data_IF_223839504364
#
_entry.id   IF_223839504364
#
_cell.length_a   1.000
_cell.length_b   1.000
_cell.length_c   1.000
_cell.angle_alpha   90.00
_cell.angle_beta   90.00
_cell.angle_gamma   90.00
#
_symmetry.space_group_name_H-M   'P 1'
#
loop_
_entity.id
_entity.type
_entity.pdbx_description
1 polymer ?
#
# COMPACT_ATOMS: atom_id res chain seq x y z
N UNK A 1 -2.58 -34.66 -13.27
CA UNK A 1 -2.46 -33.11 -14.31
C UNK A 1 -2.68 -33.91 -15.52
N UNK A 2 -3.72 -33.29 -16.54
CA UNK A 2 -4.46 -33.61 -17.45
C UNK A 2 -3.70 -33.01 -18.92
N UNK A 3 -3.90 -33.30 -20.23
CA UNK A 3 -3.51 -32.48 -21.06
C UNK A 3 -3.73 -31.54 -21.13
N UNK A 4 -5.48 -30.60 -21.07
CA UNK A 4 -5.40 -29.72 -21.14
C UNK A 4 -4.73 -28.80 -19.97
N UNK A 5 -4.36 -29.40 -18.86
CA UNK A 5 -4.21 -28.10 -17.52
C UNK A 5 -2.44 -27.84 -18.31
N UNK A 6 -1.79 -28.80 -18.93
CA UNK A 6 -0.98 -28.84 -19.42
C UNK A 6 -0.51 -27.32 -20.54
N UNK A 7 -1.91 -27.48 -21.17
CA UNK A 7 -1.53 -26.48 -22.56
C UNK A 7 -1.51 -24.90 -21.66
N UNK A 8 -2.95 -24.97 -20.91
CA UNK A 8 -2.94 -23.93 -19.99
C UNK A 8 -1.88 -23.30 -19.08
N UNK A 9 -0.69 -23.83 -18.68
CA UNK A 9 0.33 -23.97 -17.97
C UNK A 9 1.45 -22.93 -19.38
N UNK A 10 1.10 -23.47 -19.97
CA UNK A 10 1.99 -23.35 -21.71
C UNK A 10 1.68 -22.10 -21.66
N UNK A 11 0.69 -21.84 -22.18
CA UNK A 11 0.29 -20.44 -22.83
C UNK A 11 0.23 -19.35 -21.52
N UNK A 12 0.08 -20.06 -20.56
CA UNK A 12 0.58 -18.69 -19.48
C UNK A 12 1.85 -18.23 -19.49
N UNK A 13 3.09 -19.56 -19.80
CA UNK A 13 4.23 -19.05 -19.65
C UNK A 13 4.40 -18.46 -20.69
N UNK A 14 4.39 -18.58 -22.10
CA UNK A 14 4.39 -17.79 -23.48
C UNK A 14 3.80 -16.61 -23.21
N UNK A 15 2.75 -16.47 -22.55
CA UNK A 15 1.86 -15.04 -22.56
C UNK A 15 2.60 -14.28 -21.75
N UNK A 16 3.27 -14.36 -20.68
CA UNK A 16 4.10 -13.82 -19.90
C UNK A 16 5.28 -13.64 -20.13
N UNK A 17 5.95 -14.38 -20.80
CA UNK A 17 7.38 -14.67 -21.09
C UNK A 17 7.15 -12.81 -22.47
N UNK A 18 6.72 -12.88 -23.13
CA UNK A 18 6.21 -12.28 -24.33
C UNK A 18 5.53 -10.85 -23.85
N UNK A 19 5.10 -10.32 -22.29
CA UNK A 19 4.44 -9.38 -22.02
C UNK A 19 6.25 -9.42 -20.83
N UNK A 20 7.10 -10.14 -20.35
CA UNK A 20 8.07 -9.46 -20.22
C UNK A 20 8.60 -9.39 -18.59
N UNK A 21 7.83 -10.34 -18.31
CA UNK A 21 7.45 -10.71 -17.06
C UNK A 21 8.52 -11.13 -16.41
N UNK A 22 9.09 -11.23 -15.17
CA UNK A 22 10.44 -12.02 -14.31
C UNK A 22 10.11 -13.21 -14.38
N UNK A 23 10.93 -14.36 -14.89
CA UNK A 23 10.91 -15.72 -14.65
C UNK A 23 10.58 -16.16 -13.51
N UNK A 24 10.97 -15.86 -12.20
CA UNK A 24 10.62 -15.86 -10.81
C UNK A 24 9.22 -15.79 -10.34
N UNK A 25 8.39 -14.66 -11.32
CA UNK A 25 6.94 -14.28 -11.41
C UNK A 25 6.24 -15.38 -12.34
N UNK A 26 6.85 -15.87 -13.23
CA UNK A 26 6.25 -16.96 -13.73
C UNK A 26 6.12 -18.10 -12.98
N UNK A 27 7.33 -18.66 -12.75
CA UNK A 27 7.32 -19.66 -11.93
C UNK A 27 6.56 -19.84 -10.39
N UNK A 28 5.93 -18.59 -9.83
CA UNK A 28 5.16 -18.80 -8.50
C UNK A 28 3.81 -18.74 -9.37
N UNK A 29 3.53 -18.34 -10.32
CA UNK A 29 2.14 -18.23 -10.99
C UNK A 29 1.72 -19.41 -11.39
N UNK A 30 2.61 -20.55 -12.13
CA UNK A 30 2.91 -22.08 -12.26
C UNK A 30 2.75 -22.44 -11.31
N UNK A 31 3.51 -22.40 -10.36
CA UNK A 31 3.28 -23.35 -8.82
C UNK A 31 1.92 -22.80 -7.96
N UNK A 32 1.47 -21.61 -7.84
CA UNK A 32 -0.03 -21.78 -7.42
C UNK A 32 -0.68 -22.15 -8.48
N UNK A 33 -0.84 -22.27 -9.56
CA UNK A 33 -2.07 -22.75 -11.01
C UNK A 33 -1.60 -24.35 -10.68
N UNK A 34 -0.66 -25.21 -10.78
CA UNK A 34 -0.45 -26.20 -10.00
C UNK A 34 -0.67 -26.67 -8.76
N UNK A 35 -0.93 -26.01 -7.86
CA UNK A 35 -1.64 -26.10 -6.54
C UNK A 35 -3.25 -25.53 -6.96
N UNK A 36 -3.89 -25.17 -7.29
CA UNK A 36 -4.91 -24.50 -7.89
C UNK A 36 -6.03 -25.91 -8.58
N UNK A 37 -5.06 -26.39 -9.65
CA UNK A 37 -5.59 -27.69 -10.20
C UNK A 37 -5.63 -28.86 -9.34
N UNK A 38 -5.59 -29.12 -8.40
CA UNK A 38 -5.86 -30.16 -7.32
C UNK A 38 -7.28 -30.39 -6.99
N UNK A 39 -7.63 -29.30 -6.75
CA UNK A 39 -9.46 -28.58 -6.59
C UNK A 39 -10.01 -28.84 -7.89
N UNK A 40 -9.82 -28.94 -9.14
CA UNK A 40 -10.28 -29.81 -10.01
C UNK A 40 -10.41 -30.85 -9.98
N UNK A 41 -8.77 -31.33 -9.97
CA UNK A 41 -8.97 -32.73 -9.96
C UNK A 41 -9.23 -33.70 -8.96
N UNK A 42 -9.93 -32.81 -7.96
CA UNK A 42 -10.96 -33.37 -6.93
C UNK A 42 -12.48 -33.25 -7.07
N UNK A 43 -12.78 -32.59 -8.19
CA UNK A 43 -14.30 -32.57 -8.99
C UNK A 43 -14.29 -33.33 -9.85
N UNK A 44 -13.56 -34.24 -10.42
CA UNK A 44 -13.21 -34.82 -12.05
C UNK A 44 -13.54 -34.43 -12.89
N UNK A 45 -13.34 -32.49 -12.75
CA UNK A 45 -13.63 -31.43 -13.98
C UNK A 45 -12.05 -31.19 -14.45
N UNK A 46 -12.10 -30.45 -15.58
CA UNK A 46 -11.30 -30.11 -15.86
C UNK A 46 -10.70 -28.61 -15.80
N UNK A 47 -9.97 -28.22 -15.32
CA UNK A 47 -9.87 -26.47 -15.18
C UNK A 47 -10.45 -25.62 -15.36
N UNK A 48 -10.45 -25.78 -16.20
CA UNK A 48 -11.21 -24.36 -17.64
C UNK A 48 -12.96 -24.60 -17.32
N UNK A 49 -13.47 -25.91 -16.69
CA UNK A 49 -14.95 -26.22 -17.01
C UNK A 49 -15.35 -25.68 -15.27
N UNK A 50 -14.38 -26.26 -14.56
CA UNK A 50 -14.16 -26.09 -13.11
C UNK A 50 -13.97 -24.47 -12.71
N UNK A 51 -13.30 -23.56 -13.18
CA UNK A 51 -13.17 -22.34 -13.64
C UNK A 51 -14.12 -21.67 -14.29
N UNK A 52 -15.25 -21.96 -14.50
CA UNK A 52 -16.13 -21.94 -15.69
C UNK A 52 -15.88 -20.62 -16.20
N UNK A 53 -14.54 -20.70 -17.14
CA UNK A 53 -13.77 -19.52 -17.76
C UNK A 53 -12.89 -20.32 -18.95
N UNK A 54 -12.81 -19.43 -20.15
CA UNK A 54 -12.14 -19.86 -20.55
C UNK A 54 -10.28 -19.55 -20.89
N UNK A 55 -9.34 -20.19 -21.06
CA UNK A 55 -8.10 -20.12 -20.97
C UNK A 55 -7.56 -18.24 -20.86
N UNK A 56 -8.23 -17.62 -22.42
CA UNK A 56 -8.02 -16.17 -22.19
C UNK A 56 -8.26 -15.52 -20.82
N UNK A 57 -9.56 -15.48 -20.41
CA UNK A 57 -10.14 -14.90 -19.47
C UNK A 57 -9.83 -15.65 -18.13
N UNK A 58 -8.96 -16.36 -17.77
CA UNK A 58 -7.63 -16.84 -16.80
C UNK A 58 -6.67 -16.33 -16.67
N UNK A 59 -6.15 -16.23 -18.08
CA UNK A 59 -4.63 -15.34 -18.46
C UNK A 59 -5.19 -13.80 -18.26
N UNK A 60 -6.10 -13.17 -18.39
CA UNK A 60 -6.71 -11.38 -18.32
C UNK A 60 -7.06 -12.02 -16.70
N UNK A 61 -7.52 -12.47 -16.14
CA UNK A 61 -7.97 -12.82 -14.56
C UNK A 61 -6.58 -12.27 -14.13
N UNK A 62 -5.42 -13.29 -14.31
CA UNK A 62 -4.04 -13.16 -13.23
C UNK A 62 -3.68 -12.28 -14.15
N UNK A 63 -3.33 -11.56 -15.30
CA UNK A 63 -2.77 -10.06 -15.29
C UNK A 63 -3.36 -9.51 -14.60
N UNK A 64 -4.86 -9.00 -14.59
CA UNK A 64 -5.04 -8.05 -13.93
C UNK A 64 -4.91 -7.88 -12.59
N UNK A 65 -4.90 -8.71 -12.22
CA UNK A 65 -4.57 -9.37 -10.26
C UNK A 65 -3.58 -8.86 -9.71
N UNK A 66 -2.50 -9.13 -11.12
CA UNK A 66 -0.83 -9.14 -10.47
C UNK A 66 -0.62 -7.68 -10.67
N UNK A 67 -1.12 -7.04 -11.60
CA UNK A 67 -1.03 -6.01 -11.94
C UNK A 67 -1.86 -4.71 -10.69
N UNK A 68 -2.85 -5.06 -9.87
CA UNK A 68 -3.49 -4.84 -8.59
C UNK A 68 -2.70 -4.49 -7.63
N UNK A 69 -1.64 -6.44 -7.47
CA UNK A 69 -0.77 -6.59 -6.53
C UNK A 69 0.40 -5.60 -6.33
N UNK A 70 0.95 -5.53 -7.55
CA UNK A 70 2.27 -4.34 -7.29
C UNK A 70 1.88 -3.32 -7.75
N UNK A 71 0.79 -2.47 -7.90
CA UNK A 71 0.32 -1.45 -7.72
C UNK A 71 -0.05 -1.11 -6.33
N UNK A 72 -0.86 -2.19 -5.64
CA UNK A 72 -1.41 -1.63 -4.15
C UNK A 72 0.12 -1.14 -3.36
N UNK A 73 1.03 -1.49 -3.10
CA UNK A 73 1.90 -0.79 -2.38
C UNK A 73 2.30 0.46 -3.24
N UNK A 74 2.12 1.06 -4.41
CA UNK A 74 2.44 2.41 -4.86
C UNK A 74 1.41 3.15 -4.34
N UNK A 75 0.34 2.37 -4.81
CA UNK A 75 -0.98 3.85 -4.42
C UNK A 75 -1.61 3.91 -2.93
N UNK A 76 -1.05 2.86 -2.04
CA UNK A 76 -0.94 3.10 -0.81
C UNK A 76 0.34 3.97 0.12
N UNK A 77 1.72 3.77 -0.87
CA UNK A 77 2.63 4.66 -0.10
C UNK A 77 2.28 6.49 -0.53
N UNK A 78 1.81 6.74 -2.03
CA UNK A 78 1.42 7.91 -2.74
C UNK A 78 0.09 8.35 -1.94
N UNK A 79 -0.68 7.92 -0.98
CA UNK A 79 -2.05 8.37 -1.05
C UNK A 79 -1.65 8.98 0.31
N UNK A 80 -1.16 8.06 0.91
CA UNK A 80 -0.94 8.45 2.48
C UNK A 80 0.29 9.30 2.44
N UNK A 81 0.97 9.41 1.83
CA UNK A 81 2.24 10.20 1.80
C UNK A 81 1.79 11.89 1.67
N UNK A 82 0.93 12.07 0.43
CA UNK A 82 0.29 12.91 0.49
C UNK A 82 -0.59 13.57 1.71
N UNK A 83 -1.51 13.01 2.17
CA UNK A 83 -2.76 13.13 2.91
C UNK A 83 -1.99 13.43 4.33
N UNK A 84 -0.65 12.74 5.09
CA UNK A 84 -0.28 13.18 6.09
C UNK A 84 0.59 14.29 5.68
N UNK A 85 1.56 14.33 4.91
CA UNK A 85 2.10 15.72 4.68
C UNK A 85 1.43 17.01 4.14
N UNK A 86 0.11 17.22 3.65
CA UNK A 86 -0.91 18.28 3.81
C UNK A 86 -1.83 18.43 4.81
N UNK A 87 -2.84 17.04 5.21
CA UNK A 87 -3.68 16.89 6.41
C UNK A 87 -2.90 17.61 8.18
N UNK A 88 -2.16 16.64 8.37
CA UNK A 88 -1.03 17.16 9.39
C UNK A 88 -0.02 18.34 9.55
N UNK A 89 -0.14 19.10 9.55
CA UNK A 89 0.22 20.20 10.03
C UNK A 89 1.37 20.57 11.00
N UNK A 90 2.55 20.34 10.99
CA UNK A 90 3.28 20.90 11.56
C UNK A 90 3.68 21.93 12.93
N UNK A 91 2.96 22.90 12.05
CA UNK A 91 3.06 24.45 12.63
C UNK A 91 2.06 24.13 13.48
N UNK A 92 1.35 23.27 14.10
CA UNK A 92 0.29 23.02 14.73
C UNK A 92 0.77 22.33 16.31
N UNK A 93 1.53 21.56 15.79
CA UNK A 93 2.28 20.48 16.79
C UNK A 93 2.96 21.43 18.22
N UNK A 94 3.67 22.59 17.78
CA UNK A 94 4.20 23.74 19.39
C UNK A 94 2.68 23.95 19.78
N UNK A 95 1.64 24.40 19.35
CA UNK A 95 0.58 24.84 19.99
C UNK A 95 -0.44 24.00 20.49
N UNK A 96 -0.06 22.67 20.47
CA UNK A 96 -0.70 21.65 21.15
C UNK A 96 -2.02 21.73 20.27
N UNK A 97 -1.77 21.81 18.94
CA UNK A 97 -3.72 21.91 17.98
C UNK A 97 -2.90 21.07 16.90
N UNK A 98 -4.39 20.52 16.42
CA UNK A 98 -4.62 19.80 15.10
C UNK A 98 -5.57 20.06 14.27
N UNK A 99 -5.82 19.72 12.74
CA UNK A 99 -7.00 19.92 11.91
C UNK A 99 -7.78 18.87 12.16
N UNK A 100 -9.40 19.33 12.50
CA UNK A 100 -9.93 18.15 12.40
C UNK A 100 -9.80 17.35 11.10
N UNK A 101 -9.68 17.72 9.88
CA UNK A 101 -9.27 16.97 8.86
C UNK A 101 -8.13 15.78 8.71
N UNK A 102 -7.22 16.43 9.78
CA UNK A 102 -5.70 15.49 10.14
C UNK A 102 -6.37 14.09 11.11
N UNK A 103 -7.44 14.52 12.32
CA UNK A 103 -7.87 13.87 13.20
C UNK A 103 -8.88 12.85 12.22
N UNK A 104 -9.80 13.00 11.47
CA UNK A 104 -10.29 12.00 10.43
C UNK A 104 -9.45 11.40 9.39
N UNK A 105 -8.45 12.02 9.39
CA UNK A 105 -7.41 10.87 8.48
C UNK A 105 -6.76 9.63 8.93
N UNK A 106 -6.02 10.56 10.18
CA UNK A 106 -5.67 9.30 10.85
C UNK A 106 -6.29 8.22 11.89
N UNK A 107 -7.41 8.54 12.58
CA UNK A 107 -8.69 7.43 13.02
C UNK A 107 -9.02 7.00 11.76
N UNK A 108 -9.20 7.31 11.01
CA UNK A 108 -10.56 7.08 9.82
C UNK A 108 -9.90 6.40 8.52
N UNK A 109 -9.35 7.21 7.77
CA UNK A 109 -8.81 6.99 6.86
C UNK A 109 -7.25 5.82 6.63
N UNK A 110 -6.55 6.40 7.72
CA UNK A 110 -5.27 5.59 7.18
C UNK A 110 -5.31 4.27 7.62
N UNK A 111 -6.42 3.54 8.98
CA UNK A 111 -6.56 2.29 9.35
C UNK A 111 -7.26 2.01 8.47
N UNK A 112 -8.39 2.60 7.69
CA UNK A 112 -9.18 1.46 6.60
C UNK A 112 -7.70 1.47 5.24
N UNK A 113 -6.78 2.40 5.18
CA UNK A 113 -6.43 2.15 4.00
C UNK A 113 -5.19 1.35 4.32
N UNK A 114 -4.91 0.88 5.59
CA UNK A 114 -4.22 -0.66 5.89
C UNK A 114 -4.34 -1.29 6.03
N UNK A 115 -6.21 -1.48 6.47
CA UNK A 115 -6.80 -2.90 5.85
C UNK A 115 -6.76 -3.35 4.82
N UNK A 116 -7.23 -2.42 3.47
CA UNK A 116 -7.34 -2.93 2.68
C UNK A 116 -6.46 -3.54 1.50
N UNK A 117 -5.53 -2.77 2.01
CA UNK A 117 -3.59 -2.96 1.85
C UNK A 117 -3.30 -4.73 2.02
N UNK A 118 -3.93 -4.71 3.42
CA UNK A 118 -3.21 -5.84 3.62
C UNK A 118 -4.35 -6.74 3.05
N UNK A 119 -5.25 -6.69 3.24
CA UNK A 119 -6.83 -7.37 2.47
C UNK A 119 -6.26 -8.00 0.73
N UNK A 120 -5.10 -7.01 0.14
CA UNK A 120 -5.21 -7.17 -0.95
C UNK A 120 -3.73 -8.18 -1.26
N UNK A 121 -3.15 -7.56 -0.47
CA UNK A 121 -1.69 -8.17 -0.23
C UNK A 121 -1.65 -9.65 0.29
N UNK A 122 -2.69 -9.99 0.96
CA UNK A 122 -2.95 -11.77 1.61
C UNK A 122 -3.92 -12.57 0.36
N UNK A 123 -4.23 -11.95 -0.70
CA UNK A 123 -5.14 -12.31 -2.00
C UNK A 123 -3.78 -13.08 -3.07
N UNK A 124 -4.89 -14.62 -3.48
CA UNK A 124 -3.90 -14.71 -4.21
C UNK A 124 -4.39 -14.67 -6.22
N UNK A 125 -3.57 -14.23 -6.35
CA UNK A 125 -3.99 -13.47 -8.41
C UNK A 125 -4.52 -14.40 -8.92
N UNK A 126 -5.14 -15.74 -8.54
CA UNK A 126 -5.75 -16.28 -9.39
C UNK A 126 -7.24 -15.96 -9.54
N UNK A 127 -7.49 -15.34 -8.65
CA UNK A 127 -9.63 -15.10 -8.10
C UNK A 127 -9.60 -13.44 -8.55
N UNK A 128 -10.47 -13.60 -8.76
CA UNK A 128 -11.30 -12.14 -9.55
C UNK A 128 -10.88 -10.91 -7.84
N UNK A 129 -10.12 -9.72 -7.91
CA UNK A 129 -10.44 -8.89 -6.71
C UNK A 129 -11.11 -7.19 -7.32
N UNK A 130 -12.45 -7.69 -7.88
CA UNK A 130 -13.35 -6.42 -8.24
C UNK A 130 -13.69 -6.09 -6.83
N UNK A 131 -13.71 -6.42 -5.82
CA UNK A 131 -14.29 -5.55 -4.56
C UNK A 131 -13.57 -4.85 -4.36
N UNK A 132 -12.22 -5.49 -3.75
CA UNK A 132 -11.11 -4.69 -3.08
C UNK A 132 -10.69 -3.35 -3.72
N UNK A 133 -10.91 -3.66 -5.34
CA UNK A 133 -10.70 -2.45 -6.55
C UNK A 133 -11.87 -1.30 -6.30
N UNK A 134 -13.17 -1.83 -6.12
CA UNK A 134 -14.07 -0.58 -5.86
C UNK A 134 -13.60 0.22 -4.48
N UNK A 135 -13.25 -1.03 -3.46
CA UNK A 135 -13.72 -0.04 -2.12
C UNK A 135 -11.40 1.00 -2.20
N UNK A 136 -10.82 0.25 -2.50
CA UNK A 136 -9.90 1.41 -3.24
C UNK A 136 -9.72 2.30 -4.11
N UNK A 137 -10.70 2.49 -5.21
CA UNK A 137 -10.93 3.86 -6.01
C UNK A 137 -11.50 4.40 -4.98
N UNK A 138 -13.03 4.28 -4.04
CA UNK A 138 -13.55 5.11 -3.23
C UNK A 138 -12.81 5.73 -2.32
N UNK A 139 -11.63 5.16 -1.89
CA UNK A 139 -10.75 5.70 -0.99
C UNK A 139 -9.49 6.96 -1.71
N UNK A 140 -9.77 6.85 -2.91
CA UNK A 140 -8.81 7.67 -3.73
C UNK A 140 -9.53 8.79 -3.72
N UNK A 141 -10.68 8.71 -3.90
CA UNK A 141 -11.81 9.70 -4.35
C UNK A 141 -12.15 10.21 -3.45
N UNK A 142 -12.10 9.64 -2.22
CA UNK A 142 -12.33 10.41 -0.45
C UNK A 142 -10.94 11.04 -0.30
N UNK A 143 -10.18 10.66 -0.79
CA UNK A 143 -8.62 11.57 -0.76
C UNK A 143 -8.59 12.65 -0.99
N UNK A 144 -8.81 12.78 -2.77
CA UNK A 144 -8.73 13.79 -3.12
C UNK A 144 -10.02 15.06 -2.83
N UNK A 145 -11.10 14.18 -2.62
CA UNK A 145 -12.02 15.22 -1.82
C UNK A 145 -11.54 16.14 -0.57
N UNK A 146 -10.95 15.24 0.21
CA UNK A 146 -10.11 15.76 1.42
C UNK A 146 -8.99 16.85 1.13
N UNK A 147 -8.42 16.65 0.14
CA UNK A 147 -7.38 17.92 -0.58
C UNK A 147 -7.68 18.71 -0.96
N UNK A 148 -8.63 18.60 -1.77
CA UNK A 148 -9.89 19.87 -2.53
C UNK A 148 -10.49 20.75 -1.30
N UNK A 149 -10.63 19.94 -0.11
CA UNK A 149 -11.39 20.63 0.84
C UNK A 149 -10.18 21.90 1.46
N UNK A 150 -9.18 21.02 2.21
CA UNK A 150 -7.84 21.94 2.66
C UNK A 150 -7.21 22.59 1.48
N UNK A 151 -7.34 22.27 0.44
CA UNK A 151 -6.56 23.40 -0.59
C UNK A 151 -7.49 25.02 -0.06
N UNK A 152 -8.68 24.66 -0.37
CA UNK A 152 -10.01 26.13 -0.04
C UNK A 152 -10.05 26.63 1.41
N UNK A 153 -9.35 25.59 2.42
CA UNK A 153 -8.86 26.44 3.65
C UNK A 153 -10.45 25.81 4.46
N UNK A 154 -10.85 24.96 4.63
CA UNK A 154 -12.07 24.10 5.67
C UNK A 154 -11.60 23.00 6.00
N UNK A 155 -10.94 23.51 7.62
CA UNK A 155 -9.85 22.55 8.28
C UNK A 155 -10.88 22.22 9.12
N UNK A 156 -12.05 21.64 8.83
CA UNK A 156 -12.83 21.78 9.70
C UNK A 156 -12.61 21.77 11.69
N UNK A 157 -12.44 22.93 11.50
CA UNK A 157 -12.02 23.48 12.93
C UNK A 157 -10.19 23.06 13.56
N UNK A 158 -10.54 24.02 14.32
CA UNK A 158 -8.73 23.49 15.31
C UNK A 158 -8.82 23.10 16.22
N UNK A 159 -8.44 22.02 16.67
CA UNK A 159 -9.04 21.56 18.04
C UNK A 159 -7.59 21.52 18.59
N UNK A 160 -7.72 21.99 20.13
CA UNK A 160 -6.77 21.66 21.05
C UNK A 160 -6.30 19.81 21.32
N UNK A 161 -4.89 19.42 20.93
CA UNK A 161 -4.73 18.04 21.75
C UNK A 161 -3.33 18.30 22.11
N UNK A 162 -3.39 17.75 23.39
CA UNK A 162 -2.45 17.09 24.26
C UNK A 162 -0.81 16.83 23.84
N UNK A 163 -0.15 17.70 24.01
CA UNK A 163 1.02 17.32 23.83
C UNK A 163 1.13 15.46 23.67
N UNK A 164 0.92 14.84 25.06
CA UNK A 164 0.79 13.51 24.97
C UNK A 164 0.59 12.52 23.70
N UNK A 165 -0.52 13.03 23.11
CA UNK A 165 -0.89 12.76 21.69
C UNK A 165 -0.35 12.81 20.32
N UNK A 166 0.19 14.32 20.59
CA UNK A 166 1.61 14.15 19.67
C UNK A 166 3.16 13.05 19.60
N UNK A 167 2.92 13.06 21.32
CA UNK A 167 4.10 11.81 21.38
C UNK A 167 3.72 10.44 21.02
N UNK A 168 2.45 10.02 21.30
CA UNK A 168 1.96 8.91 21.12
C UNK A 168 1.91 8.68 19.43
N UNK A 169 1.49 9.76 18.64
CA UNK A 169 1.77 9.95 16.89
C UNK A 169 3.03 9.21 16.68
N UNK A 170 4.26 10.08 17.41
CA UNK A 170 5.86 9.82 17.44
C UNK A 170 6.17 8.25 17.42
N UNK A 171 5.39 7.78 18.50
CA UNK A 171 5.56 6.31 18.88
C UNK A 171 5.40 5.51 17.71
N UNK A 172 4.21 5.63 17.38
CA UNK A 172 3.26 5.02 16.14
C UNK A 172 4.23 5.03 14.99
N UNK A 173 4.89 6.12 14.36
CA UNK A 173 5.60 6.47 13.21
C UNK A 173 6.76 5.18 13.95
N UNK A 174 7.59 5.48 14.56
CA UNK A 174 8.07 4.66 14.91
C UNK A 174 8.16 2.69 14.95
N UNK A 175 6.70 2.66 15.08
CA UNK A 175 6.66 0.74 15.12
C UNK A 175 5.72 1.11 13.41
N UNK A 176 5.83 2.07 13.11
CA UNK A 176 5.23 1.48 11.38
C UNK A 176 6.96 1.58 10.84
N UNK A 177 7.47 2.32 10.86
CA UNK A 177 9.00 2.21 10.63
C UNK A 177 9.56 0.96 10.66
N UNK A 178 9.70 0.39 11.73
CA UNK A 178 10.39 -1.19 12.44
C UNK A 178 9.58 -2.42 11.53
N UNK A 179 8.10 -1.47 11.81
CA UNK A 179 7.49 -3.58 11.09
C UNK A 179 7.79 -2.75 9.83
N UNK A 180 7.89 -1.70 8.95
CA UNK A 180 8.39 -1.64 7.48
C UNK A 180 9.47 -2.04 7.49
N UNK A 181 10.20 -1.97 7.91
CA UNK A 181 11.60 -2.67 8.10
C UNK A 181 11.48 -4.08 7.60
N UNK A 182 10.66 -4.56 8.83
CA UNK A 182 11.03 -5.95 8.98
C UNK A 182 10.24 -7.01 8.44
N UNK A 183 9.06 -6.30 8.20
CA UNK A 183 8.20 -7.07 6.59
C UNK A 183 8.41 -6.55 5.43
N UNK A 184 9.66 -5.77 4.97
CA UNK A 184 10.30 -5.41 3.82
C UNK A 184 9.52 -4.63 2.77
N UNK A 185 8.43 -3.84 3.45
CA UNK A 185 7.57 -3.52 2.93
C UNK A 185 7.64 -1.56 3.45
N UNK A 186 8.45 -1.24 3.05
CA UNK A 186 9.25 0.06 2.83
C UNK A 186 7.95 1.36 2.81
N UNK A 187 6.73 1.34 2.33
CA UNK A 187 5.76 1.85 2.06
C UNK A 187 4.83 2.02 3.55
N UNK A 188 5.46 1.47 4.75
CA UNK A 188 4.89 1.65 5.97
C UNK A 188 5.97 2.37 6.66
N UNK A 189 7.48 1.68 6.56
CA UNK A 189 8.75 3.03 6.75
C UNK A 189 8.61 4.06 6.25
N UNK A 190 8.04 4.37 5.20
CA UNK A 190 8.09 6.31 4.67
C UNK A 190 6.85 6.37 5.30
N UNK A 191 5.43 5.97 5.41
CA UNK A 191 4.61 6.75 6.27
C UNK A 191 5.05 6.59 7.90
N UNK A 192 5.42 5.65 8.42
CA UNK A 192 6.13 5.96 10.05
C UNK A 192 6.96 7.14 9.86
N UNK A 193 8.19 7.20 9.16
CA UNK A 193 9.37 8.30 9.22
C UNK A 193 8.84 9.69 8.87
N UNK A 194 7.59 10.08 8.60
CA UNK A 194 7.07 10.48 7.99
C UNK A 194 5.87 10.90 9.72
N UNK A 195 5.08 10.49 9.61
CA UNK A 195 4.67 10.83 11.40
C UNK A 195 5.93 11.05 12.33
N UNK A 196 7.02 10.41 12.14
CA UNK A 196 7.75 11.14 12.96
C UNK A 196 8.43 12.46 12.56
N UNK A 197 8.89 12.70 11.63
CA UNK A 197 9.11 13.92 11.15
C UNK A 197 7.87 15.09 11.18
N UNK A 198 6.91 14.63 11.51
CA UNK A 198 5.27 15.56 11.63
C UNK A 198 5.46 16.07 13.19
N UNK A 199 5.61 14.99 14.08
CA UNK A 199 5.90 14.83 15.51
C UNK A 199 7.26 15.20 15.98
N UNK A 200 8.13 15.29 15.81
CA UNK A 200 9.63 15.42 16.34
C UNK A 200 9.62 16.89 17.05
N UNK A 201 8.75 17.79 16.91
CA UNK A 201 8.78 19.00 17.72
C UNK A 201 8.24 19.03 19.15
N UNK A 202 6.76 17.85 19.12
CA UNK A 202 6.68 17.39 20.29
C UNK A 202 7.38 16.41 21.26
N UNK A 203 8.15 15.93 21.12
CA UNK A 203 9.17 15.22 21.22
C UNK A 203 10.63 15.85 22.09
N UNK A 204 11.32 16.56 21.37
CA UNK A 204 12.36 17.35 21.58
C UNK A 204 11.94 19.30 21.80
N UNK A 205 12.03 19.39 22.77
CA UNK A 205 11.98 20.90 23.18
C UNK A 205 12.80 21.69 22.55
N UNK A 206 13.95 21.25 22.43
CA UNK A 206 15.42 22.33 22.40
C UNK A 206 14.95 22.37 20.34
N UNK A 207 14.87 23.47 20.16
CA UNK A 207 14.67 23.84 18.90
C UNK A 207 15.66 23.51 17.35
N UNK A 208 17.08 23.74 18.33
CA UNK A 208 18.54 22.92 17.42
C UNK A 208 18.30 21.85 16.93
N UNK A 209 18.29 21.24 18.70
CA UNK A 209 17.98 19.45 18.10
C UNK A 209 16.88 19.02 16.91
N UNK A 210 15.75 19.27 17.48
CA UNK A 210 14.37 19.27 16.64
C UNK A 210 14.59 19.58 15.30
N UNK A 211 15.20 20.66 15.26
CA UNK A 211 15.80 20.88 13.38
C UNK A 211 16.90 19.99 12.84
N UNK A 212 17.80 19.94 13.87
CA UNK A 212 18.58 18.52 13.17
C UNK A 212 18.02 17.08 13.07
N UNK A 213 17.34 16.81 14.06
CA UNK A 213 16.48 15.47 14.38
C UNK A 213 15.27 15.10 12.64
N UNK A 214 14.93 16.50 12.45
CA UNK A 214 13.78 16.50 11.81
C UNK A 214 14.36 16.80 10.19
N UNK A 215 15.39 17.03 10.03
CA UNK A 215 16.16 17.03 8.37
C UNK A 215 16.96 15.80 8.96
N UNK A 216 17.88 15.51 9.98
CA UNK A 216 17.87 13.50 9.70
C UNK A 216 16.33 12.76 9.24
N UNK A 217 15.82 13.03 9.87
CA UNK A 217 14.08 12.12 9.59
C UNK A 217 14.47 12.13 7.83
N UNK A 218 14.14 13.72 7.48
CA UNK A 218 13.96 13.97 5.41
C UNK A 218 15.03 12.94 4.89
N UNK A 219 15.82 13.18 5.98
CA UNK A 219 17.36 12.27 4.89
C UNK A 219 17.13 11.13 4.39
N UNK A 220 16.57 10.49 5.90
CA UNK A 220 16.16 8.72 6.16
C UNK A 220 14.98 8.49 4.76
N UNK A 221 13.70 9.39 4.96
CA UNK A 221 12.57 9.49 3.88
C UNK A 221 12.95 9.29 2.06
N UNK A 222 13.99 10.06 2.07
CA UNK A 222 14.40 10.57 0.60
C UNK A 222 15.47 9.11 0.83
N UNK A 223 16.24 8.45 1.02
CA UNK A 223 16.67 7.58 1.13
C UNK A 223 15.76 6.55 0.39
N UNK A 224 14.57 6.17 1.22
CA UNK A 224 13.65 5.30 1.27
C UNK A 224 13.08 5.33 0.15
N UNK A 225 12.64 6.42 -0.64
CA UNK A 225 12.09 6.81 -1.42
C UNK A 225 12.92 6.36 -3.09
N UNK A 226 13.87 7.07 -3.03
CA UNK A 226 14.72 6.69 -3.66
C UNK A 226 15.19 4.92 -3.90
N UNK A 227 15.26 4.56 -2.94
CA UNK A 227 15.79 2.82 -2.77
C UNK A 227 14.07 1.75 -3.20
N UNK A 228 12.91 2.73 -2.94
CA UNK A 228 12.09 2.12 -3.47
C UNK A 228 11.42 2.16 -4.51
N UNK A 229 11.64 3.82 -5.75
CA UNK A 229 11.58 3.76 -6.87
C UNK A 229 12.39 2.51 -7.34
N UNK A 230 13.93 2.72 -7.25
CA UNK A 230 14.74 1.81 -7.60
C UNK A 230 14.14 0.23 -7.32
N UNK A 231 13.48 -0.14 -6.86
CA UNK A 231 13.07 -1.82 -6.58
C UNK A 231 11.80 -1.70 -6.95
N UNK A 232 10.99 -0.93 -7.36
CA UNK A 232 10.20 -0.50 -8.42
C UNK A 232 10.44 -0.99 -10.09
N UNK A 233 11.46 -0.05 -10.05
CA UNK A 233 11.90 -0.10 -11.53
C UNK A 233 12.75 -1.67 -12.07
N UNK A 234 13.51 -2.24 -10.72
CA UNK A 234 13.69 -3.66 -11.35
C UNK A 234 12.99 -4.59 -11.52
N UNK A 235 12.03 -4.60 -10.92
CA UNK A 235 10.68 -5.59 -10.93
C UNK A 235 9.88 -5.48 -12.45
N UNK A 236 10.15 -4.28 -13.36
CA UNK A 236 9.62 -4.35 -14.65
C UNK A 236 10.85 -4.57 -15.16
#
# INVERSE_FOLDING_TARGET
>A
MRVNDKVLVENINDYFTHKGLSPNLIDDIKSKLKKDFKKSEEQDQDYIEYRGKSPAEIILTIQRNLFTLQLNPIVFFILNFVLISYLYDKQYVPFQAISGLAIVYCLIILPISIVIYLRIASKNYLYSNKVEMYIGLAIALVSLILVGIHAFNVNFSIVSVTIYAHQFMFFVGIIFSISGIYFRRLEFTGIGLLFCQKTIDAMITNSGIAQIASITIWVLLLIVIIYYTIKISSRN
#
